data_IF_606373319692
#
_entry.id   IF_606373319692
#
_cell.length_a   1.000
_cell.length_b   1.000
_cell.length_c   1.000
_cell.angle_alpha   90.00
_cell.angle_beta   90.00
_cell.angle_gamma   90.00
#
_symmetry.space_group_name_H-M   'P 1'
#
loop_
_entity.id
_entity.type
_entity.pdbx_description
1 polymer ?
#
# COMPACT_ATOMS: atom_id res chain seq x y z
N UNK A 1 5.24 -13.58 -14.15
CA UNK A 1 6.82 -14.24 -14.46
C UNK A 1 7.63 -13.28 -14.97
N UNK A 2 7.01 -12.71 -15.96
CA UNK A 2 7.32 -12.01 -17.39
C UNK A 2 8.00 -10.41 -16.90
N UNK A 3 8.02 -9.78 -15.68
CA UNK A 3 7.67 -8.53 -15.43
C UNK A 3 9.05 -8.09 -14.21
N UNK A 4 9.97 -9.64 -14.22
CA UNK A 4 11.10 -9.37 -13.17
C UNK A 4 12.79 -8.98 -13.78
N UNK A 5 12.51 -9.13 -14.92
CA UNK A 5 14.02 -8.91 -15.71
C UNK A 5 14.22 -7.78 -16.82
N UNK A 6 14.56 -6.47 -16.58
CA UNK A 6 14.20 -5.39 -17.59
C UNK A 6 14.85 -6.53 -19.16
N UNK A 7 14.00 -6.54 -20.20
CA UNK A 7 15.22 -6.89 -21.34
C UNK A 7 15.97 -6.07 -21.43
N UNK A 8 17.09 -6.93 -22.57
CA UNK A 8 18.22 -5.51 -22.94
C UNK A 8 17.85 -4.24 -23.87
N UNK A 9 16.76 -4.04 -23.99
CA UNK A 9 16.53 -2.74 -25.15
C UNK A 9 15.86 -2.06 -24.03
N UNK A 10 15.31 -2.30 -23.05
CA UNK A 10 14.72 -1.56 -22.27
C UNK A 10 16.29 -1.02 -21.10
N UNK A 11 16.96 -1.22 -20.75
CA UNK A 11 18.05 -0.83 -20.40
C UNK A 11 18.40 0.36 -21.09
N UNK A 12 18.34 0.05 -22.88
CA UNK A 12 18.82 1.16 -23.74
C UNK A 12 18.02 2.19 -23.59
N UNK A 13 16.68 1.86 -23.37
CA UNK A 13 15.77 2.87 -23.26
C UNK A 13 16.01 3.98 -21.88
N UNK A 14 15.97 2.98 -20.46
CA UNK A 14 16.31 3.98 -19.56
C UNK A 14 16.94 4.83 -19.87
N UNK A 15 18.30 4.31 -20.42
CA UNK A 15 19.55 5.19 -20.80
C UNK A 15 19.59 6.33 -21.11
N UNK A 16 17.72 6.46 -22.11
CA UNK A 16 17.62 7.98 -22.75
C UNK A 16 16.75 9.01 -22.06
N UNK A 17 16.18 7.82 -21.03
CA UNK A 17 15.58 8.90 -19.78
C UNK A 17 16.30 10.32 -19.22
N UNK A 18 15.83 11.10 -18.92
CA UNK A 18 16.23 12.44 -18.14
C UNK A 18 16.46 11.65 -16.87
N UNK A 19 17.67 12.53 -16.45
CA UNK A 19 18.24 11.80 -15.35
C UNK A 19 17.06 12.10 -13.70
N UNK A 20 16.08 12.98 -14.22
CA UNK A 20 15.20 12.97 -12.91
C UNK A 20 14.10 11.67 -13.11
N UNK A 21 13.97 11.10 -14.23
CA UNK A 21 13.28 10.01 -14.41
C UNK A 21 13.71 8.54 -13.76
N UNK A 22 15.06 8.70 -13.58
CA UNK A 22 15.65 7.52 -13.37
C UNK A 22 15.29 7.36 -11.84
N UNK A 23 14.47 8.14 -11.00
CA UNK A 23 14.18 7.69 -10.02
C UNK A 23 12.89 6.51 -9.85
N UNK A 24 12.26 6.30 -10.82
CA UNK A 24 11.11 5.16 -11.26
C UNK A 24 11.88 4.09 -11.83
N UNK A 25 11.15 2.83 -10.84
CA UNK A 25 11.75 1.77 -11.38
C UNK A 25 10.79 1.16 -12.99
N UNK A 26 11.79 0.72 -13.47
CA UNK A 26 11.48 -0.38 -14.82
C UNK A 26 9.82 -0.25 -14.70
N UNK A 27 9.80 -1.31 -13.93
CA UNK A 27 8.12 -2.16 -13.90
C UNK A 27 7.03 -0.94 -13.40
N UNK A 28 7.40 -0.12 -12.90
CA UNK A 28 6.58 1.25 -12.48
C UNK A 28 6.15 1.83 -14.20
N UNK A 29 7.27 1.92 -14.54
CA UNK A 29 7.13 3.00 -16.12
C UNK A 29 6.52 2.09 -17.13
N UNK A 30 7.10 0.93 -17.23
CA UNK A 30 6.31 0.05 -18.12
C UNK A 30 4.63 -0.04 -17.95
N UNK A 31 4.40 -0.45 -16.82
CA UNK A 31 3.09 -0.34 -15.99
C UNK A 31 2.26 1.28 -16.66
N UNK A 32 2.50 2.39 -16.21
CA UNK A 32 2.18 3.21 -16.77
C UNK A 32 1.91 3.63 -18.12
N UNK A 33 2.88 2.97 -18.90
CA UNK A 33 3.20 3.48 -20.29
C UNK A 33 1.95 2.58 -20.91
N UNK A 34 1.76 1.63 -20.48
CA UNK A 34 0.71 0.44 -20.94
C UNK A 34 -0.77 1.08 -20.76
N UNK A 35 -0.85 1.54 -19.32
CA UNK A 35 -2.35 2.11 -19.28
C UNK A 35 -2.38 3.60 -19.64
N UNK A 36 -1.44 4.11 -19.84
CA UNK A 36 -1.76 5.25 -20.76
C UNK A 36 -1.94 4.69 -22.61
N UNK A 37 -1.48 3.92 -23.18
CA UNK A 37 -1.97 3.57 -24.20
C UNK A 37 -3.40 2.69 -24.33
N UNK A 38 -3.85 2.01 -23.19
CA UNK A 38 -5.04 1.67 -23.01
C UNK A 38 -6.05 2.54 -22.64
N UNK A 39 -5.48 3.85 -22.04
CA UNK A 39 -6.05 5.24 -21.81
C UNK A 39 -6.62 6.02 -22.99
N UNK A 40 -5.34 6.17 -24.36
CA UNK A 40 -5.35 6.29 -25.80
C UNK A 40 -6.31 5.52 -26.68
N UNK A 41 -6.41 4.18 -26.29
CA UNK A 41 -7.14 3.21 -27.27
C UNK A 41 -9.09 3.51 -27.17
N UNK A 42 -9.04 3.92 -25.50
CA UNK A 42 -10.57 3.75 -24.91
C UNK A 42 -11.01 4.92 -25.16
N UNK A 43 -10.46 6.58 -25.02
CA UNK A 43 -10.56 7.31 -25.44
C UNK A 43 -10.90 7.46 -27.22
N UNK A 44 -9.83 6.69 -28.20
CA UNK A 44 -10.49 6.67 -29.64
C UNK A 44 -11.18 5.44 -29.94
N UNK A 45 -11.59 5.18 -29.15
CA UNK A 45 -13.25 4.45 -29.14
C UNK A 45 -14.39 5.32 -28.73
N UNK A 46 -14.28 6.08 -28.14
CA UNK A 46 -15.49 6.92 -27.21
C UNK A 46 -15.37 7.76 -28.67
N UNK A 47 -14.52 8.46 -29.04
CA UNK A 47 -14.48 9.21 -30.05
C UNK A 47 -15.17 8.44 -31.12
N UNK A 48 -14.67 7.55 -31.81
CA UNK A 48 -15.43 7.05 -33.29
C UNK A 48 -17.11 7.01 -32.44
N UNK A 49 -17.61 6.16 -31.65
CA UNK A 49 -18.84 6.24 -31.12
C UNK A 49 -19.71 7.49 -31.08
N UNK A 50 -18.68 9.05 -30.31
CA UNK A 50 -19.21 10.18 -30.33
C UNK A 50 -19.60 11.16 -31.90
N UNK A 51 -18.62 10.82 -32.78
CA UNK A 51 -18.92 11.54 -33.90
C UNK A 51 -20.54 11.63 -34.49
N UNK A 52 -21.11 10.49 -33.57
CA UNK A 52 -22.51 10.20 -33.89
C UNK A 52 -23.24 11.05 -33.31
N UNK A 53 -23.25 11.41 -31.88
CA UNK A 53 -23.68 11.62 -30.59
C UNK A 53 -22.96 12.74 -29.68
N UNK A 54 -22.63 14.02 -30.50
CA UNK A 54 -21.45 14.81 -30.15
C UNK A 54 -21.73 15.53 -28.62
N UNK A 55 -23.58 15.53 -28.98
CA UNK A 55 -24.59 15.77 -27.21
C UNK A 55 -24.00 15.25 -26.15
N UNK A 56 -23.00 13.93 -26.03
CA UNK A 56 -22.96 13.33 -24.83
C UNK A 56 -20.67 13.35 -24.67
N UNK A 57 -20.50 14.20 -25.45
CA UNK A 57 -18.97 14.51 -25.19
C UNK A 57 -18.94 15.14 -23.96
N UNK A 58 -19.80 15.85 -23.56
CA UNK A 58 -19.61 16.79 -22.01
C UNK A 58 -19.53 15.51 -20.76
N UNK A 59 -20.61 14.80 -21.14
CA UNK A 59 -20.82 13.63 -19.76
C UNK A 59 -19.42 12.53 -20.28
N UNK A 60 -18.88 12.78 -21.70
CA UNK A 60 -18.02 11.64 -21.37
C UNK A 60 -16.73 12.15 -20.81
N UNK A 61 -16.49 13.14 -20.56
CA UNK A 61 -15.33 13.94 -20.23
C UNK A 61 -16.13 14.36 -19.10
N UNK A 62 -16.93 14.22 -18.36
CA UNK A 62 -17.25 14.41 -17.01
C UNK A 62 -17.26 13.29 -15.92
N UNK A 63 -17.79 11.63 -16.99
CA UNK A 63 -17.41 10.74 -16.18
C UNK A 63 -16.15 9.93 -15.90
N UNK A 64 -15.02 10.38 -16.83
CA UNK A 64 -13.39 10.32 -17.05
C UNK A 64 -13.11 11.38 -15.85
N UNK A 65 -13.23 12.64 -15.26
CA UNK A 65 -12.57 13.34 -14.54
C UNK A 65 -13.46 12.66 -13.65
N UNK A 66 -14.85 12.19 -13.02
CA UNK A 66 -15.21 11.72 -12.02
C UNK A 66 -14.63 10.75 -11.64
N UNK A 67 -13.95 9.53 -12.53
CA UNK A 67 -13.42 8.75 -12.46
C UNK A 67 -11.91 8.69 -11.48
N UNK A 68 -11.38 9.74 -12.46
CA UNK A 68 -9.66 10.65 -12.10
C UNK A 68 -10.21 11.44 -10.46
N UNK A 69 -11.04 11.53 -10.14
CA UNK A 69 -11.47 12.06 -8.87
C UNK A 69 -11.27 11.49 -7.75
N UNK A 70 -12.57 10.33 -7.93
CA UNK A 70 -12.63 9.21 -6.97
C UNK A 70 -11.43 8.41 -6.88
N UNK A 71 -10.76 8.32 -8.01
CA UNK A 71 -9.30 7.46 -7.24
C UNK A 71 -7.90 8.52 -6.50
N UNK A 72 -8.81 9.87 -6.17
CA UNK A 72 -7.44 10.31 -5.45
C UNK A 72 -8.99 10.41 -3.74
N UNK A 73 -9.88 9.77 -3.87
CA UNK A 73 -10.62 9.53 -2.31
C UNK A 73 -9.48 8.80 -1.59
N UNK A 74 -9.85 9.22 -0.41
CA UNK A 74 -8.59 9.24 0.87
C UNK A 74 -8.20 7.66 1.30
N UNK A 75 -9.65 7.18 0.61
CA UNK A 75 -9.43 5.44 1.32
C UNK A 75 -8.99 4.57 0.30
N UNK A 76 -8.89 4.83 -0.98
CA UNK A 76 -8.72 4.65 -2.49
C UNK A 76 -6.86 4.50 -2.28
N UNK A 77 -6.42 5.69 -1.81
CA UNK A 77 -5.11 6.09 -1.65
C UNK A 77 -4.55 5.21 -0.39
N UNK A 78 -5.14 5.10 0.97
CA UNK A 78 -4.45 4.64 2.14
C UNK A 78 -4.66 3.06 1.59
N UNK A 79 -5.71 2.46 1.24
CA UNK A 79 -5.58 0.66 0.74
C UNK A 79 -4.31 0.48 -0.12
N UNK A 80 -4.39 1.13 -1.23
CA UNK A 80 -3.38 1.11 -2.14
C UNK A 80 -1.61 1.11 -1.31
N UNK A 81 -2.11 2.18 -0.80
CA UNK A 81 -0.30 2.55 -0.05
C UNK A 81 0.09 1.35 1.02
N UNK A 82 -1.41 1.35 1.87
CA UNK A 82 -1.14 -0.23 3.24
C UNK A 82 -0.02 -1.50 2.68
N UNK A 83 -1.25 -1.36 1.51
CA UNK A 83 -1.39 -2.72 0.57
C UNK A 83 0.23 -2.92 -0.28
N UNK A 84 0.68 -2.14 -1.20
CA UNK A 84 1.56 -1.57 -1.48
C UNK A 84 2.63 -2.16 -0.91
N UNK A 85 3.17 -1.15 0.14
CA UNK A 85 4.01 -1.15 1.83
C UNK A 85 3.91 -2.26 2.23
N UNK A 86 3.03 -3.56 2.34
CA UNK A 86 2.91 -4.48 2.77
C UNK A 86 3.80 -6.00 2.13
N UNK A 87 2.98 -5.46 0.54
CA UNK A 87 3.57 -6.39 -0.16
C UNK A 87 5.32 -6.43 -0.65
N UNK A 88 5.17 -4.77 -0.49
CA UNK A 88 7.34 -4.59 -0.10
C UNK A 88 7.77 -5.55 0.65
N UNK A 89 7.20 -5.39 2.15
CA UNK A 89 7.88 -5.53 3.39
C UNK A 89 7.85 -7.60 2.82
N UNK A 90 7.06 -7.57 1.96
CA UNK A 90 7.07 -9.46 2.00
C UNK A 90 8.10 -9.43 0.71
N UNK A 91 8.42 -8.41 0.17
CA UNK A 91 9.94 -8.92 -0.97
C UNK A 91 9.36 -8.92 -1.91
N UNK A 92 7.87 -8.17 -2.37
CA UNK A 92 7.17 -8.61 -3.49
C UNK A 92 8.12 -7.10 -4.35
N UNK A 93 7.61 -6.63 -5.41
CA UNK A 93 7.19 -5.54 -6.18
C UNK A 93 5.85 -5.52 -6.76
N UNK A 94 5.07 -5.31 -6.41
CA UNK A 94 3.67 -5.38 -6.60
C UNK A 94 3.32 -3.75 -7.02
N UNK A 95 3.51 -3.65 -8.72
CA UNK A 95 3.16 -2.54 -9.66
C UNK A 95 1.71 -2.55 -9.89
N UNK A 96 0.59 -3.55 -9.51
CA UNK A 96 -0.75 -3.56 -10.09
C UNK A 96 -1.82 -3.63 -9.22
N UNK A 97 -1.51 -3.28 -7.92
CA UNK A 97 -2.21 -3.70 -6.60
C UNK A 97 -3.26 -2.35 -7.26
N UNK A 98 -3.07 -1.08 -7.56
CA UNK A 98 -3.87 0.08 -7.88
C UNK A 98 -5.48 -0.71 -9.11
N UNK A 99 -4.01 -0.91 -9.78
CA UNK A 99 -5.28 -1.85 -11.22
C UNK A 99 -6.24 -2.46 -11.15
N UNK A 100 -5.75 -3.98 -9.51
CA UNK A 100 -6.75 -4.62 -9.53
C UNK A 100 -8.19 -3.92 -8.25
N UNK A 101 -7.68 -3.34 -7.86
CA UNK A 101 -8.37 -2.37 -6.92
C UNK A 101 -9.37 -1.36 -7.63
N UNK A 102 -8.99 -0.92 -8.15
CA UNK A 102 -9.81 -0.26 -9.53
C UNK A 102 -10.63 -0.58 -10.22
N UNK A 103 -10.05 -2.14 -10.96
CA UNK A 103 -11.15 -3.10 -11.63
C UNK A 103 -12.42 -3.61 -10.71
N UNK A 104 -11.93 -4.06 -9.29
CA UNK A 104 -13.02 -4.48 -8.55
C UNK A 104 -14.08 -3.56 -8.20
N UNK A 105 -13.70 -2.25 -8.01
CA UNK A 105 -14.39 -1.31 -7.56
C UNK A 105 -15.47 -0.50 -8.78
N UNK A 106 -14.55 -0.80 -9.88
CA UNK A 106 -15.71 -0.41 -11.19
C UNK A 106 -16.47 -1.86 -11.85
N UNK A 107 -16.59 -2.75 -10.96
CA UNK A 107 -17.33 -3.67 -11.77
C UNK A 107 -18.74 -3.60 -10.60
N UNK A 108 -18.80 -3.16 -9.58
CA UNK A 108 -19.79 -2.43 -9.17
C UNK A 108 -20.29 -1.39 -9.88
N UNK A 109 -19.46 -0.51 -10.46
CA UNK A 109 -20.02 0.89 -10.91
C UNK A 109 -20.78 0.51 -12.30
N UNK A 110 -20.22 -0.87 -13.34
CA UNK A 110 -20.23 -0.82 -14.41
C UNK A 110 -22.45 -1.72 -13.80
N UNK A 111 -22.35 -2.66 -12.78
CA UNK A 111 -23.47 -3.49 -12.74
C UNK A 111 -24.14 -2.36 -12.12
N UNK A 112 -24.11 -1.58 -11.31
CA UNK A 112 -25.39 -0.60 -11.07
C UNK A 112 -25.80 0.25 -12.48
N UNK A 113 -24.86 0.90 -13.41
CA UNK A 113 -25.16 1.48 -14.65
C UNK A 113 -25.99 0.49 -15.20
N UNK A 114 -25.80 -0.44 -15.64
CA UNK A 114 -26.22 -1.63 -16.08
C UNK A 114 -28.09 -1.96 -15.59
N UNK A 115 -27.89 -1.91 -14.07
CA UNK A 115 -29.23 -2.34 -13.63
C UNK A 115 -30.43 -0.99 -13.55
N UNK A 116 -29.39 0.08 -13.62
CA UNK A 116 -30.20 1.67 -13.36
C UNK A 116 -30.41 2.02 -14.38
N UNK A 117 -30.43 1.21 -15.48
CA UNK A 117 -30.64 1.88 -17.41
C UNK A 117 -31.34 0.54 -17.46
N UNK A 118 -31.55 -0.45 -17.08
CA UNK A 118 -32.60 -1.41 -17.37
C UNK A 118 -33.97 -1.18 -16.40
N UNK A 119 -33.89 -0.29 -15.55
CA UNK A 119 -34.70 -0.35 -14.23
C UNK A 119 -35.91 1.32 -15.06
N UNK A 120 -35.60 1.43 -15.95
CA UNK A 120 -35.63 3.22 -15.92
C UNK A 120 -37.56 3.12 -16.35
N UNK A 121 -37.82 4.16 -14.76
CA UNK A 121 -39.50 4.15 -14.85
C UNK A 121 -40.02 3.46 -13.79
N UNK A 122 -39.79 2.25 -13.28
CA UNK A 122 -40.65 1.34 -12.35
C UNK A 122 -40.59 0.78 -11.04
N UNK A 123 -38.93 1.25 -10.88
CA UNK A 123 -38.40 0.95 -9.88
C UNK A 123 -37.21 1.80 -8.54
N UNK A 124 -37.92 2.74 -9.33
CA UNK A 124 -36.55 3.90 -8.92
C UNK A 124 -36.65 3.64 -7.10
N UNK A 125 -37.70 3.83 -6.60
CA UNK A 125 -38.01 3.68 -4.87
C UNK A 125 -37.62 2.83 -4.14
N UNK A 126 -37.43 1.14 -5.30
CA UNK A 126 -36.64 0.25 -4.57
C UNK A 126 -35.39 0.40 -4.98
N UNK A 127 -34.74 0.93 -5.10
CA UNK A 127 -33.28 1.09 -6.12
C UNK A 127 -32.85 1.96 -4.80
N UNK A 128 -33.44 3.20 -4.44
CA UNK A 128 -32.98 4.33 -3.33
C UNK A 128 -32.57 3.35 -2.06
N UNK A 129 -34.16 2.93 -1.83
CA UNK A 129 -33.39 2.10 -0.41
C UNK A 129 -32.36 0.66 -0.36
N UNK A 130 -31.80 -0.04 -1.51
CA UNK A 130 -30.98 -1.02 -1.59
C UNK A 130 -29.59 0.01 -1.56
N UNK A 131 -29.96 1.48 -2.27
CA UNK A 131 -28.68 2.17 -2.55
C UNK A 131 -27.67 2.92 -1.16
N UNK A 132 -28.88 3.29 0.32
CA UNK A 132 -28.76 3.63 1.53
C UNK A 132 -28.29 2.73 1.76
N UNK A 133 -29.00 1.02 2.14
CA UNK A 133 -28.29 -0.10 2.87
C UNK A 133 -26.91 -0.73 2.30
N UNK A 134 -26.71 -0.93 0.80
CA UNK A 134 -25.60 -0.77 0.39
C UNK A 134 -24.33 0.32 0.39
N UNK A 135 -24.56 1.72 0.77
CA UNK A 135 -23.72 2.47 1.00
C UNK A 135 -23.59 1.90 2.49
N UNK A 136 -24.26 1.51 3.56
CA UNK A 136 -23.84 1.79 4.58
C UNK A 136 -22.97 0.39 4.75
N UNK A 137 -23.52 -0.49 4.41
CA UNK A 137 -22.40 -2.07 4.45
C UNK A 137 -21.27 -1.47 3.38
N UNK A 138 -21.30 -1.08 2.14
CA UNK A 138 -20.01 -0.43 1.64
C UNK A 138 -18.90 0.06 2.94
N UNK A 139 -19.17 1.63 3.56
CA UNK A 139 -18.30 2.38 4.12
C UNK A 139 -17.59 1.44 5.38
N UNK A 140 -19.16 0.96 6.15
CA UNK A 140 -18.94 -0.01 7.23
C UNK A 140 -17.51 -1.12 6.88
N UNK A 141 -17.43 -1.63 5.83
CA UNK A 141 -16.76 -2.70 5.29
C UNK A 141 -15.48 -2.20 5.25
N UNK A 142 -15.48 -1.26 4.36
CA UNK A 142 -14.17 -0.39 3.61
C UNK A 142 -13.50 0.16 5.42
N UNK A 143 -14.38 0.76 6.18
CA UNK A 143 -13.65 1.09 7.24
C UNK A 143 -12.87 0.10 8.06
N UNK A 144 -13.61 -1.10 8.50
CA UNK A 144 -13.07 -2.16 8.96
C UNK A 144 -12.04 -3.09 8.32
N UNK A 145 -11.71 -2.86 7.18
CA UNK A 145 -10.62 -3.32 6.41
C UNK A 145 -8.97 -2.00 6.44
N UNK A 146 -10.03 -1.10 6.50
CA UNK A 146 -8.75 0.26 6.49
C UNK A 146 -7.62 -0.10 7.80
N UNK A 147 -8.93 0.27 8.74
CA UNK A 147 -8.74 -0.27 10.38
C UNK A 147 -7.51 -1.41 10.42
N UNK A 148 -7.95 -2.51 10.08
CA UNK A 148 -7.26 -3.26 10.23
C UNK A 148 -5.93 -3.60 9.18
N UNK A 149 -5.95 -2.98 8.09
CA UNK A 149 -4.80 -3.10 7.62
C UNK A 149 -3.76 -1.71 7.85
N UNK A 150 -3.99 -0.90 8.99
CA UNK A 150 -3.74 -0.05 9.42
C UNK A 150 -2.82 -0.23 10.90
N UNK A 151 -3.68 -0.76 11.28
CA UNK A 151 -3.37 -2.08 12.70
C UNK A 151 -2.08 -2.99 12.36
N UNK A 152 -1.90 -3.38 11.32
CA UNK A 152 -1.23 -4.71 10.46
C UNK A 152 0.41 -3.99 9.84
N UNK A 153 0.00 -2.63 9.42
CA UNK A 153 1.51 -1.68 8.89
C UNK A 153 1.77 -1.04 10.17
N UNK A 154 1.32 -0.56 11.45
CA UNK A 154 1.47 -0.14 11.96
C UNK A 154 2.70 -1.21 13.18
N UNK A 155 2.48 -2.26 12.89
CA UNK A 155 3.15 -3.77 13.73
C UNK A 155 4.44 -3.78 12.39
N UNK A 156 4.29 -3.54 10.57
CA UNK A 156 5.27 -3.40 10.33
C UNK A 156 6.16 -2.24 10.99
N UNK A 157 5.69 -1.16 10.86
CA UNK A 157 6.43 0.21 11.43
C UNK A 157 7.15 0.07 12.54
N UNK A 158 6.38 -0.80 13.64
CA UNK A 158 7.66 -1.12 15.37
C UNK A 158 8.42 -2.11 14.76
N UNK A 159 8.31 -3.20 14.02
CA UNK A 159 9.64 -3.66 13.66
C UNK A 159 10.70 -3.17 12.83
N UNK A 160 10.08 -1.96 11.97
CA UNK A 160 11.33 -1.23 11.22
C UNK A 160 12.05 -0.40 11.96
N UNK A 161 11.27 0.13 13.13
CA UNK A 161 11.58 0.58 14.32
C UNK A 161 12.50 0.14 15.09
N UNK A 162 12.86 -1.50 15.32
CA UNK A 162 13.57 -2.25 16.19
C UNK A 162 14.88 -2.66 14.96
N UNK A 163 14.00 -2.75 13.79
CA UNK A 163 15.51 -2.79 13.31
C UNK A 163 16.64 -1.96 12.87
N UNK A 164 16.25 -0.33 12.47
CA UNK A 164 17.01 0.79 12.71
C UNK A 164 17.69 0.84 13.93
N UNK A 165 17.05 0.26 15.42
CA UNK A 165 18.28 1.12 16.15
C UNK A 165 19.07 -0.41 16.36
N UNK A 166 18.63 -1.63 16.25
CA UNK A 166 19.84 -2.67 15.91
C UNK A 166 20.98 -2.13 15.07
N UNK A 167 20.37 -2.13 13.70
CA UNK A 167 21.61 -1.91 12.50
C UNK A 167 22.77 -0.48 13.40
N UNK A 168 21.59 0.55 13.67
CA UNK A 168 22.69 1.73 14.11
C UNK A 168 23.09 1.49 15.47
N UNK A 169 23.29 0.79 16.29
CA UNK A 169 24.04 -0.22 17.53
C UNK A 169 25.06 -0.96 16.66
N UNK A 170 25.05 -2.12 15.86
CA UNK A 170 26.24 -2.73 15.35
C UNK A 170 26.60 -1.80 14.38
N UNK A 171 26.58 -0.62 13.64
CA UNK A 171 27.41 0.53 13.08
C UNK A 171 28.37 1.16 14.21
N UNK A 172 27.92 1.20 15.39
CA UNK A 172 29.08 1.32 16.20
C UNK A 172 30.00 0.71 16.95
N UNK A 173 29.50 -0.75 17.00
CA UNK A 173 29.80 -1.90 18.00
C UNK A 173 31.34 -2.54 16.93
N UNK A 174 31.22 -1.81 15.24
CA UNK A 174 32.39 -2.44 14.40
C UNK A 174 32.05 -3.84 14.18
N UNK A 175 31.01 -4.22 14.39
CA UNK A 175 30.31 -5.77 14.07
C UNK A 175 29.75 -6.42 12.91
N UNK A 176 29.94 -5.31 12.18
CA UNK A 176 28.90 -5.50 10.83
C UNK A 176 29.35 -6.28 9.69
N UNK A 177 28.19 -7.67 9.53
CA UNK A 177 28.04 -8.56 9.11
C UNK A 177 27.41 -7.83 7.98
N UNK A 178 27.77 -7.41 6.78
CA UNK A 178 27.86 -7.09 5.42
C UNK A 178 26.74 -8.19 4.60
N UNK A 179 25.35 -7.70 5.56
CA UNK A 179 23.89 -8.43 4.74
C UNK A 179 23.34 -7.52 3.66
N UNK A 180 24.01 -7.06 2.82
CA UNK A 180 23.39 -5.38 2.07
C UNK A 180 21.87 -6.24 1.11
N UNK A 181 21.97 -7.49 1.09
CA UNK A 181 20.12 -8.15 0.77
C UNK A 181 19.36 -7.52 1.31
N UNK A 182 18.09 -6.56 1.18
CA UNK A 182 16.71 -6.22 1.81
C UNK A 182 16.60 -6.20 3.14
N UNK A 183 17.10 -4.83 3.73
CA UNK A 183 16.61 -4.16 4.94
C UNK A 183 14.87 -4.41 5.18
N UNK A 184 14.46 -4.19 3.73
CA UNK A 184 12.88 -4.27 4.11
C UNK A 184 12.59 -5.75 3.79
N UNK A 185 13.34 -6.23 2.77
CA UNK A 185 12.32 -7.46 2.29
C UNK A 185 13.43 -8.84 3.19
N UNK A 186 12.20 -9.59 3.71
CA UNK A 186 12.81 -10.54 5.16
C UNK A 186 12.47 -9.91 6.64
N UNK A 187 11.48 -9.13 6.52
CA UNK A 187 10.95 -9.17 8.03
C UNK A 187 10.31 -10.51 8.47
N UNK A 188 10.90 -11.20 9.01
CA UNK A 188 10.57 -12.47 9.03
C UNK A 188 9.30 -12.30 10.27
N UNK A 189 8.24 -12.76 9.63
CA UNK A 189 7.37 -12.64 10.36
C UNK A 189 7.00 -13.53 11.71
N UNK A 190 7.94 -14.24 11.77
CA UNK A 190 8.43 -15.35 12.81
C UNK A 190 7.85 -14.79 13.86
N UNK A 191 7.04 -14.56 14.24
CA UNK A 191 6.45 -14.19 16.09
C UNK A 191 5.63 -15.50 16.57
N UNK A 192 5.83 -16.23 17.52
CA UNK A 192 4.40 -17.26 17.95
C UNK A 192 3.37 -16.59 18.80
N UNK A 193 2.55 -15.40 18.61
CA UNK A 193 2.36 -14.84 19.12
C UNK A 193 0.27 -15.24 18.66
N UNK A 194 -0.55 -14.88 19.45
CA UNK A 194 -2.00 -14.99 19.13
C UNK A 194 -1.77 -13.99 18.23
N UNK A 195 -2.05 -12.77 18.31
CA UNK A 195 -1.87 -11.81 17.51
C UNK A 195 -1.02 -11.73 15.81
N UNK A 196 0.10 -12.79 15.50
CA UNK A 196 0.85 -13.11 14.91
C UNK A 196 0.16 -13.99 14.27
N UNK A 197 -0.86 -15.15 14.50
CA UNK A 197 -1.75 -15.68 14.12
C UNK A 197 -3.21 -15.41 13.28
N UNK A 198 -3.48 -14.49 13.98
CA UNK A 198 -4.85 -13.94 13.05
C UNK A 198 -3.96 -12.78 12.25
N UNK A 199 -2.99 -11.71 12.38
CA UNK A 199 -2.48 -10.98 11.29
C UNK A 199 -1.88 -11.86 9.77
N UNK A 200 -1.25 -13.06 10.72
CA UNK A 200 -0.72 -14.46 9.08
C UNK A 200 -2.12 -14.36 8.45
N UNK A 201 -3.71 -15.09 9.16
CA UNK A 201 -4.37 -15.40 8.28
C UNK A 201 -4.91 -14.07 7.43
N UNK A 202 -5.22 -13.21 8.22
CA UNK A 202 -5.73 -11.83 7.45
C UNK A 202 -4.86 -11.29 6.35
N UNK A 203 -3.53 -11.44 6.23
CA UNK A 203 -2.38 -11.38 5.56
C UNK A 203 -2.22 -12.37 4.84
N UNK A 204 -2.50 -13.57 4.78
CA UNK A 204 -2.56 -14.40 3.67
C UNK A 204 -4.29 -14.47 2.52
N UNK A 205 -4.80 -13.19 3.29
CA UNK A 205 -5.60 -12.86 2.32
C UNK A 205 -5.69 -12.12 1.28
N UNK A 206 -4.99 -11.38 1.39
CA UNK A 206 -4.23 -10.32 0.68
C UNK A 206 -2.80 -10.73 0.21
N UNK A 207 -2.31 -11.28 -0.05
CA UNK A 207 -0.92 -11.97 -0.33
C UNK A 207 -0.25 -11.30 -1.62
N UNK A 208 -1.06 -11.33 -2.69
CA UNK A 208 -0.85 -11.02 -3.93
C UNK A 208 -1.92 -9.58 -4.18
N UNK A 209 -0.85 -9.14 -5.53
CA UNK A 209 -1.67 -7.87 -5.61
C UNK A 209 -2.83 -8.04 -6.71
N UNK A 210 -3.34 -9.16 -7.20
CA UNK A 210 -4.65 -9.23 -7.66
C UNK A 210 -6.04 -9.74 -6.40
N UNK A 211 -5.32 -10.07 -5.25
CA UNK A 211 -6.60 -9.72 -4.33
C UNK A 211 -6.89 -8.78 -3.99
N UNK A 212 -6.56 -7.89 -4.53
CA UNK A 212 -7.03 -6.02 -4.03
C UNK A 212 -8.10 -5.94 -5.43
N UNK A 213 -8.94 -6.88 -5.98
CA UNK A 213 -9.93 -7.11 -7.11
C UNK A 213 -11.12 -7.45 -6.10
N UNK A 214 -11.18 -8.48 -5.01
CA UNK A 214 -12.68 -8.34 -4.44
C UNK A 214 -12.08 -7.16 -3.52
N UNK A 215 -11.41 -7.04 -2.73
CA UNK A 215 -11.45 -5.38 -1.75
C UNK A 215 -12.05 -3.93 -2.62
N UNK A 216 -11.57 -4.36 -3.80
CA UNK A 216 -12.22 -3.05 -4.27
C UNK A 216 -14.00 -3.15 -4.65
N UNK A 217 -14.04 -4.39 -5.01
CA UNK A 217 -15.28 -4.84 -5.04
C UNK A 217 -16.21 -4.28 -4.03
N UNK A 218 -15.93 -4.66 -2.83
CA UNK A 218 -16.62 -4.13 -1.20
C UNK A 218 -16.29 -2.48 -1.68
N UNK A 219 -15.26 -1.87 -1.64
CA UNK A 219 -14.96 -0.53 -1.40
C UNK A 219 -16.54 0.30 -2.57
N UNK A 220 -16.48 -0.55 -3.94
CA UNK A 220 -17.31 -0.09 -4.90
C UNK A 220 -18.93 0.10 -4.17
N UNK A 221 -19.14 -1.12 -3.38
CA UNK A 221 -20.24 -1.24 -2.74
C UNK A 221 -20.77 0.14 -2.40
N UNK A 222 -19.67 1.34 -1.91
CA UNK A 222 -20.47 2.82 -1.62
C UNK A 222 -21.35 3.33 -2.84
N UNK A 223 -22.66 3.04 -2.60
CA UNK A 223 -23.18 3.16 -4.00
C UNK A 223 -23.21 4.76 -4.63
N UNK A 224 -22.83 5.48 -3.58
CA UNK A 224 -23.11 7.11 -4.36
C UNK A 224 -22.18 7.66 -5.38
N UNK A 225 -21.04 6.87 -5.48
CA UNK A 225 -20.37 7.12 -6.85
C UNK A 225 -20.72 6.52 -8.09
N UNK A 226 -20.91 5.22 -7.95
CA UNK A 226 -21.82 4.76 -8.90
C UNK A 226 -23.29 4.81 -9.53
N UNK A 227 -24.15 5.56 -8.09
CA UNK A 227 -25.08 6.23 -8.81
C UNK A 227 -25.05 7.46 -9.74
N UNK A 228 -24.23 8.06 -9.22
CA UNK A 228 -24.02 9.26 -10.08
C UNK A 228 -23.50 9.45 -11.28
N UNK A 229 -22.62 8.01 -11.98
CA UNK A 229 -21.96 7.90 -12.66
C UNK A 229 -23.56 7.47 -13.43
N UNK A 230 -24.47 6.47 -13.04
CA UNK A 230 -25.75 5.94 -13.57
C UNK A 230 -26.79 6.39 -13.82
N UNK A 231 -26.88 7.65 -12.92
CA UNK A 231 -27.60 9.24 -13.11
C UNK A 231 -27.02 9.64 -14.05
N UNK A 232 -25.94 10.31 -13.97
CA UNK A 232 -25.54 10.51 -15.51
C UNK A 232 -25.52 10.10 -16.69
N UNK A 233 -25.32 8.70 -16.81
CA UNK A 233 -25.64 8.13 -18.01
C UNK A 233 -27.14 8.26 -18.35
N UNK A 234 -27.89 8.12 -17.75
CA UNK A 234 -29.19 7.91 -17.98
C UNK A 234 -29.88 9.77 -18.04
N UNK A 235 -29.25 10.93 -17.94
CA UNK A 235 -29.59 11.93 -18.19
C UNK A 235 -29.33 12.30 -19.48
N UNK A 236 -28.22 11.58 -19.59
CA UNK A 236 -27.71 11.71 -20.74
C UNK A 236 -28.15 11.26 -22.43
N UNK A 237 -28.45 9.82 -22.07
CA UNK A 237 -29.40 8.94 -22.85
C UNK A 237 -30.78 9.61 -23.19
N UNK A 238 -31.05 10.32 -22.47
CA UNK A 238 -32.37 10.63 -21.98
C UNK A 238 -32.43 11.61 -23.70
N UNK A 239 -31.79 12.35 -23.11
CA UNK A 239 -31.38 13.69 -24.68
C UNK A 239 -31.51 13.19 -25.93
N UNK A 240 -30.73 12.23 -26.03
CA UNK A 240 -30.69 11.39 -27.47
C UNK A 240 -32.02 10.01 -27.57
N UNK A 241 -32.88 10.50 -27.55
CA UNK A 241 -34.00 9.38 -27.99
C UNK A 241 -34.14 8.30 -28.63
N UNK A 242 -34.12 7.00 -28.52
CA UNK A 242 -33.96 5.16 -29.61
C UNK A 242 -32.80 5.39 -29.33
N UNK A 243 -31.62 5.45 -28.64
CA UNK A 243 -30.23 4.90 -28.53
C UNK A 243 -30.75 3.42 -27.50
N UNK A 244 -29.56 2.76 -27.95
CA UNK A 244 -29.52 1.54 -27.32
C UNK A 244 -28.59 1.40 -25.75
N UNK A 245 -29.54 0.82 -25.09
CA UNK A 245 -28.80 0.61 -23.45
C UNK A 245 -26.76 0.40 -23.60
N UNK A 246 -26.40 0.05 -24.59
CA UNK A 246 -24.86 -0.31 -24.98
C UNK A 246 -24.19 1.05 -24.70
N UNK A 247 -24.62 2.63 -25.50
CA UNK A 247 -24.20 3.39 -25.07
C UNK A 247 -23.95 4.17 -23.53
N UNK A 248 -24.98 3.97 -23.18
CA UNK A 248 -24.64 4.40 -21.36
C UNK A 248 -23.15 3.81 -21.00
N UNK A 249 -22.72 2.37 -21.60
CA UNK A 249 -21.85 1.60 -20.95
C UNK A 249 -20.24 2.57 -21.63
N UNK A 250 -20.39 3.49 -22.28
CA UNK A 250 -19.18 4.22 -22.37
C UNK A 250 -18.84 5.13 -20.89
N UNK A 251 -19.82 5.69 -20.28
CA UNK A 251 -19.50 6.37 -18.82
C UNK A 251 -18.80 5.86 -17.93
N UNK A 252 -19.32 4.43 -17.46
CA UNK A 252 -18.73 3.51 -16.27
C UNK A 252 -17.14 3.12 -17.26
N UNK A 253 -17.05 2.83 -18.90
CA UNK A 253 -15.88 2.20 -19.22
C UNK A 253 -14.83 3.69 -18.83
N UNK A 254 -15.11 5.09 -19.13
CA UNK A 254 -14.31 6.08 -19.13
C UNK A 254 -13.86 6.36 -17.96
N UNK A 255 -14.94 6.31 -16.72
CA UNK A 255 -14.61 6.36 -15.06
C UNK A 255 -13.50 5.31 -14.95
N UNK A 256 -14.10 4.27 -15.52
CA UNK A 256 -12.47 2.68 -15.06
C UNK A 256 -11.12 3.27 -15.18
N UNK A 257 -11.47 3.83 -17.01
CA UNK A 257 -10.24 4.32 -17.41
C UNK A 257 -9.50 5.67 -16.39
N UNK A 258 -10.54 6.43 -16.09
CA UNK A 258 -9.84 7.14 -15.13
C UNK A 258 -8.85 6.81 -13.93
N UNK A 259 -10.13 6.44 -12.92
CA UNK A 259 -9.90 6.04 -12.07
C UNK A 259 -8.46 4.48 -11.97
N UNK A 260 -8.66 3.78 -13.22
CA UNK A 260 -7.34 2.46 -12.94
C UNK A 260 -5.98 3.53 -12.85
N UNK A 261 -6.13 4.68 -13.98
CA UNK A 261 -4.99 5.26 -14.57
C UNK A 261 -4.25 6.16 -13.10
N UNK A 262 -5.34 6.79 -12.34
CA UNK A 262 -4.30 7.52 -11.04
C UNK A 262 -4.44 6.21 -9.76
N UNK A 263 -4.95 5.36 -9.79
CA UNK A 263 -4.65 4.25 -8.56
C UNK A 263 -3.58 3.23 -9.06
N UNK A 264 -3.70 3.12 -9.98
CA UNK A 264 -2.45 2.15 -10.49
C UNK A 264 -1.08 3.13 -10.70
N UNK A 265 -1.30 4.72 -11.06
CA UNK A 265 -0.02 5.40 -10.60
C UNK A 265 0.49 5.47 -9.49
N UNK A 266 -0.46 5.85 -8.10
CA UNK A 266 -0.40 5.97 -6.67
C UNK A 266 0.84 4.31 -6.39
N UNK A 267 0.22 3.40 -6.39
CA UNK A 267 0.75 2.32 -6.28
C UNK A 267 2.00 1.99 -6.68
N UNK A 268 1.89 2.24 -8.21
CA UNK A 268 3.60 1.97 -8.85
C UNK A 268 4.43 3.09 -8.24
N UNK A 269 4.10 4.33 -8.07
CA UNK A 269 5.27 5.59 -7.70
C UNK A 269 5.58 4.95 -6.06
N UNK A 270 4.64 4.53 -5.03
CA UNK A 270 4.64 4.18 -4.00
C UNK A 270 5.31 2.59 -3.63
N UNK A 271 5.39 1.70 -4.86
CA UNK A 271 6.42 0.61 -4.51
C UNK A 271 7.88 1.51 -5.05
N UNK A 272 7.99 1.93 -6.45
CA UNK A 272 8.86 2.89 -6.60
C UNK A 272 9.82 3.58 -5.56
N UNK A 273 8.90 4.38 -4.22
CA UNK A 273 9.39 5.19 -3.43
C UNK A 273 10.12 4.01 -2.73
N UNK A 274 9.14 3.08 -1.70
CA UNK A 274 9.79 1.64 -1.21
C UNK A 274 11.13 1.06 -1.54
N UNK A 275 11.19 0.80 -2.74
CA UNK A 275 11.97 -0.18 -3.18
C UNK A 275 12.82 0.97 -4.00
N UNK A 276 13.19 2.12 -4.49
CA UNK A 276 14.05 2.43 -5.33
C UNK A 276 15.46 2.51 -4.26
N UNK A 277 16.50 2.21 -5.15
CA UNK A 277 17.68 1.80 -4.63
C UNK A 277 18.39 3.06 -4.69
N UNK A 278 17.82 4.50 -4.99
CA UNK A 278 18.87 5.78 -5.24
C UNK A 278 19.49 6.31 -4.10
N UNK A 279 19.09 5.16 -3.11
CA UNK A 279 19.19 5.72 -1.71
C UNK A 279 20.53 4.66 -1.10
N UNK A 280 20.72 3.63 -1.83
CA UNK A 280 21.36 2.74 -1.38
C UNK A 280 22.95 2.22 -1.15
N UNK A 281 23.71 3.56 -1.08
CA UNK A 281 24.98 3.05 -0.35
C UNK A 281 24.54 2.85 1.69
N UNK A 282 23.89 3.60 2.00
CA UNK A 282 22.81 3.26 3.26
C UNK A 282 21.73 2.55 3.98
N UNK A 283 22.30 1.69 4.33
CA UNK A 283 20.71 0.39 4.85
C UNK A 283 19.93 1.88 5.72
N UNK A 284 21.41 2.22 6.80
CA UNK A 284 20.27 3.16 8.12
C UNK A 284 19.06 4.10 6.61
N UNK A 285 19.69 4.73 5.65
CA UNK A 285 18.49 6.04 4.80
C UNK A 285 17.86 5.02 4.66
N UNK A 286 17.86 3.75 3.84
CA UNK A 286 16.81 2.84 3.58
C UNK A 286 15.70 2.86 4.56
N UNK A 287 16.08 2.80 5.89
CA UNK A 287 14.86 2.43 7.00
C UNK A 287 14.60 3.20 7.62
N UNK A 288 15.11 4.94 7.35
CA UNK A 288 14.75 5.61 7.64
C UNK A 288 13.38 6.53 6.73
N UNK A 289 13.76 6.45 5.40
CA UNK A 289 12.88 6.58 4.71
C UNK A 289 11.33 5.90 5.00
N UNK A 290 11.92 4.32 4.87
CA UNK A 290 10.49 3.31 5.09
C UNK A 290 9.77 3.78 6.40
N UNK A 291 10.91 4.29 7.24
CA UNK A 291 9.34 4.63 8.57
C UNK A 291 8.65 5.68 8.92
N UNK A 292 9.74 6.67 7.82
CA UNK A 292 8.90 8.16 7.53
C UNK A 292 7.67 7.91 6.91
N UNK A 293 8.20 7.31 5.64
CA UNK A 293 6.71 7.12 4.61
C UNK A 293 5.94 6.15 5.48
N UNK A 294 5.98 5.33 6.34
CA UNK A 294 5.06 4.48 6.55
C UNK A 294 4.58 5.14 7.69
N UNK A 295 4.80 5.81 8.52
CA UNK A 295 4.19 6.47 9.68
C UNK A 295 3.40 7.29 9.44
N UNK A 296 3.55 7.94 8.29
CA UNK A 296 2.80 8.56 7.70
C UNK A 296 1.19 8.28 7.09
N UNK A 297 1.24 6.78 6.31
CA UNK A 297 0.67 6.19 5.96
C UNK A 297 -0.41 5.58 6.79
N UNK A 298 0.08 4.98 8.08
CA UNK A 298 -0.38 4.08 9.10
C UNK A 298 -1.35 5.39 9.55
N UNK A 299 -0.67 6.57 9.97
CA UNK A 299 -1.37 7.65 10.38
C UNK A 299 -2.12 8.37 9.42
N UNK A 300 -2.46 8.22 8.29
CA UNK A 300 -3.56 8.48 7.56
C UNK A 300 -4.71 7.79 7.40
N UNK A 301 -4.23 6.11 7.31
CA UNK A 301 -5.34 4.82 6.98
C UNK A 301 -5.60 5.10 8.97
N UNK A 302 -5.47 5.53 10.03
CA UNK A 302 -5.98 5.68 11.14
C UNK A 302 -6.98 6.53 10.77
N UNK A 303 -6.61 7.74 10.83
CA UNK A 303 -7.74 8.86 10.43
C UNK A 303 -8.99 8.83 9.57
N UNK A 304 -8.56 8.19 8.52
CA UNK A 304 -9.43 8.12 7.22
C UNK A 304 -10.44 6.43 8.28
N UNK A 305 -10.12 5.69 8.58
CA UNK A 305 -11.05 4.85 9.05
C UNK A 305 -11.61 5.11 10.30
N UNK A 306 -11.34 6.05 11.05
CA UNK A 306 -11.72 6.85 12.18
C UNK A 306 -12.91 7.51 11.29
N UNK A 307 -12.94 8.33 10.45
CA UNK A 307 -13.72 9.16 9.90
C UNK A 307 -15.11 8.49 9.18
N UNK A 308 -14.68 7.34 8.63
CA UNK A 308 -15.51 6.50 7.77
C UNK A 308 -16.19 5.75 8.74
N UNK A 309 -16.17 5.48 10.01
CA UNK A 309 -16.91 4.73 11.10
C UNK A 309 -17.35 5.73 12.34
N UNK A 310 -16.99 7.06 12.22
CA UNK A 310 -17.57 8.13 12.65
C UNK A 310 -18.75 8.22 11.25
N UNK A 311 -18.91 8.32 9.92
CA UNK A 311 -19.46 8.70 9.02
C UNK A 311 -20.94 7.39 9.24
N UNK A 312 -20.48 6.26 9.70
CA UNK A 312 -21.51 4.82 9.46
C UNK A 312 -22.21 5.69 10.99
N UNK A 313 -21.70 5.81 11.99
CA UNK A 313 -22.44 6.41 13.04
C UNK A 313 -23.20 7.55 12.92
N UNK A 314 -23.30 8.86 12.01
CA UNK A 314 -23.63 9.82 11.63
C UNK A 314 -24.80 9.21 11.12
N UNK A 315 -25.30 8.45 10.41
CA UNK A 315 -26.67 7.95 10.19
C UNK A 315 -27.55 7.92 10.63
N UNK A 316 -27.21 7.15 12.33
CA UNK A 316 -27.79 7.48 12.98
C UNK A 316 -27.97 8.00 13.94
N UNK A 317 -27.34 9.02 13.88
CA UNK A 317 -27.29 10.02 15.35
C UNK A 317 -27.32 11.42 14.68
N UNK A 318 -27.85 12.69 15.44
CA UNK A 318 -27.99 13.96 15.07
C UNK A 318 -27.26 15.16 15.93
N UNK A 319 -26.89 15.65 15.40
CA UNK A 319 -26.18 17.29 16.23
C UNK A 319 -24.40 18.09 15.97
N UNK A 320 -24.63 19.04 16.43
CA UNK A 320 -23.82 19.35 15.90
C UNK A 320 -22.17 18.81 15.35
N UNK A 321 -21.75 18.36 16.26
CA UNK A 321 -20.67 17.19 16.28
C UNK A 321 -20.96 16.45 14.81
N UNK A 322 -22.20 15.62 14.61
CA UNK A 322 -22.23 14.87 13.07
C UNK A 322 -22.47 15.66 12.16
N UNK A 323 -22.63 16.97 11.93
CA UNK A 323 -23.38 17.74 11.11
C UNK A 323 -21.82 18.53 10.73
N UNK A 324 -20.53 18.69 11.42
CA UNK A 324 -19.01 18.76 11.25
C UNK A 324 -18.58 17.28 10.46
N UNK A 325 -18.73 16.09 10.94
CA UNK A 325 -18.11 14.33 10.01
C UNK A 325 -19.28 14.33 8.73
N UNK A 326 -20.35 14.49 8.28
CA UNK A 326 -21.34 15.17 7.14
C UNK A 326 -20.81 15.99 6.55
N UNK A 327 -19.65 17.32 6.76
CA UNK A 327 -18.85 18.48 6.41
C UNK A 327 -17.94 17.61 5.52
N UNK A 328 -17.56 16.87 6.78
CA UNK A 328 -15.52 16.22 6.42
C UNK A 328 -16.13 14.92 4.92
N UNK A 329 -17.13 14.36 5.01
CA UNK A 329 -17.60 13.52 4.08
C UNK A 329 -18.10 13.99 2.95
N UNK A 330 -18.41 15.18 2.82
CA UNK A 330 -19.01 16.17 1.43
C UNK A 330 -17.58 16.16 1.23
N UNK A 331 -16.58 17.04 1.64
CA UNK A 331 -15.28 16.83 1.00
C UNK A 331 -14.51 16.15 0.86
N UNK A 332 -14.60 14.84 0.93
CA UNK A 332 -14.20 12.92 1.20
C UNK A 332 -12.79 13.67 0.02
N UNK A 333 -13.09 13.45 -1.48
CA UNK A 333 -12.16 14.11 -2.26
C UNK A 333 -10.68 14.73 -1.81
N UNK A 334 -11.82 16.14 -1.67
CA UNK A 334 -10.50 17.45 -1.14
C UNK A 334 -9.55 16.92 -0.09
N UNK A 335 -10.05 15.73 1.40
CA UNK A 335 -9.78 15.40 2.20
C UNK A 335 -8.34 14.69 1.25
N UNK A 336 -8.68 13.66 0.65
CA UNK A 336 -7.76 13.21 -0.50
C UNK A 336 -6.03 13.68 -1.51
N UNK A 337 -6.89 14.36 -1.66
CA UNK A 337 -5.88 15.33 -2.48
C UNK A 337 -5.31 16.07 -1.19
N UNK A 338 -5.41 16.63 -0.10
CA UNK A 338 -4.83 16.79 1.14
C UNK A 338 -3.69 15.80 1.53
N UNK A 339 -3.90 14.61 1.29
CA UNK A 339 -3.38 13.53 1.53
C UNK A 339 -2.20 13.05 0.55
N UNK A 340 -2.60 13.22 -0.28
CA UNK A 340 -1.20 13.18 -1.85
C UNK A 340 -0.25 14.45 -1.27
N UNK A 341 -0.97 15.75 -1.11
CA UNK A 341 0.01 16.92 -1.01
C UNK A 341 1.29 16.64 0.08
N UNK A 342 0.61 16.41 1.09
CA UNK A 342 0.77 15.64 2.61
C UNK A 342 2.25 14.94 2.36
N UNK A 343 1.98 13.63 1.56
CA UNK A 343 2.83 12.94 1.37
C UNK A 343 4.05 13.70 0.31
N UNK A 344 4.01 14.93 -0.42
CA UNK A 344 4.83 15.38 -0.98
C UNK A 344 5.73 16.17 0.07
N UNK A 345 4.62 16.85 0.63
CA UNK A 345 5.62 17.62 1.75
C UNK A 345 6.40 17.11 2.35
N UNK A 346 6.13 16.22 3.14
CA UNK A 346 6.14 15.02 4.37
C UNK A 346 7.34 14.54 3.89
N UNK A 347 7.42 14.14 2.73
CA UNK A 347 8.19 13.23 2.03
C UNK A 347 9.90 14.36 1.33
N UNK A 348 9.47 15.06 0.95
CA UNK A 348 10.53 16.64 1.16
C UNK A 348 10.88 16.68 2.34
N UNK A 349 10.44 17.14 3.24
CA UNK A 349 11.06 17.75 4.81
C UNK A 349 12.02 16.06 5.44
N UNK A 350 11.54 15.24 4.97
CA UNK A 350 11.97 14.10 5.72
C UNK A 350 13.35 14.21 4.63
N UNK A 351 13.89 13.87 3.20
CA UNK A 351 15.05 14.35 2.58
C UNK A 351 15.77 15.45 3.43
N UNK A 352 15.55 16.66 3.54
CA UNK A 352 15.78 17.95 4.43
C UNK A 352 16.23 17.32 5.78
N UNK A 353 15.59 16.92 6.33
CA UNK A 353 15.44 15.98 7.84
C UNK A 353 16.80 15.53 8.06
N UNK A 354 16.78 14.45 6.77
CA UNK A 354 17.93 13.01 7.11
C UNK A 354 19.11 13.51 8.10
N UNK A 355 19.69 14.33 6.89
CA UNK A 355 21.54 14.91 7.61
C UNK A 355 21.29 15.09 9.10
N UNK A 356 20.80 16.29 9.29
CA UNK A 356 20.55 16.52 10.91
C UNK A 356 20.11 15.76 11.78
N UNK A 357 19.17 14.55 10.91
CA UNK A 357 19.05 13.38 12.55
C UNK A 357 20.16 12.37 12.40
N UNK A 358 20.48 11.85 11.17
CA UNK A 358 21.93 11.15 11.55
C UNK A 358 22.86 11.52 12.68
N UNK A 359 23.22 12.90 12.22
CA UNK A 359 24.31 13.80 12.96
C UNK A 359 23.64 13.42 14.42
N UNK A 360 22.69 13.67 15.06
CA UNK A 360 22.42 13.58 16.32
C UNK A 360 22.54 11.98 16.89
N UNK A 361 21.75 10.97 15.91
CA UNK A 361 21.44 9.83 16.18
C UNK A 361 23.21 9.05 16.56
N UNK A 362 23.83 9.76 15.13
CA UNK A 362 25.71 9.04 15.44
C UNK A 362 26.34 9.41 16.73
N UNK A 363 26.11 10.72 17.00
CA UNK A 363 26.29 11.07 18.17
C UNK A 363 25.88 10.17 19.72
N UNK A 364 24.79 10.03 19.90
CA UNK A 364 23.80 9.87 20.90
C UNK A 364 24.42 8.28 20.41
N UNK A 365 24.75 7.55 19.63
CA UNK A 365 25.02 6.08 19.65
C UNK A 365 26.93 5.91 20.46
N UNK A 366 27.33 6.98 19.34
CA UNK A 366 28.91 7.22 19.79
C UNK A 366 29.19 7.41 21.59
N UNK A 367 28.30 8.10 21.93
CA UNK A 367 28.11 8.41 23.40
C UNK A 367 27.50 7.24 24.33
N UNK A 368 26.97 6.83 23.65
CA UNK A 368 26.34 5.79 25.01
C UNK A 368 26.93 3.85 24.35
N UNK A 369 27.76 3.55 23.14
CA UNK A 369 28.54 2.39 23.20
C UNK A 369 29.89 2.64 22.16
N UNK A 370 30.35 3.34 22.04
CA UNK A 370 32.01 3.91 21.47
C UNK A 370 32.78 3.63 22.69
N UNK A 371 33.55 2.80 21.76
CA UNK A 371 35.24 2.13 22.84
C UNK A 371 35.61 3.24 23.28
N UNK A 372 35.80 3.36 24.55
CA UNK A 372 37.06 4.18 24.86
C UNK A 372 38.37 3.26 24.52
N UNK A 373 39.30 4.58 24.46
CA UNK A 373 40.62 4.16 23.96
C UNK A 373 41.23 3.58 24.56
N UNK A 374 40.85 2.65 25.60
CA UNK A 374 41.29 1.98 27.18
C UNK A 374 40.37 0.56 26.85
N UNK A 375 40.03 0.26 25.79
CA UNK A 375 39.08 -1.35 25.45
C UNK A 375 38.16 -1.60 26.98
N UNK A 376 37.57 -0.77 27.47
CA UNK A 376 36.99 -0.84 28.11
C UNK A 376 34.98 -0.17 27.60
N UNK A 377 34.44 -1.64 27.31
CA UNK A 377 33.09 -0.79 26.28
C UNK A 377 32.33 -0.75 28.03
N UNK A 378 31.57 0.52 27.51
CA UNK A 378 31.14 1.53 28.54
C UNK A 378 29.51 1.03 29.04
N UNK A 379 29.44 -0.22 29.61
CA UNK A 379 27.78 -0.55 29.80
C UNK A 379 27.45 0.45 30.50
N UNK A 380 26.49 1.38 29.98
CA UNK A 380 25.64 2.08 30.53
C UNK A 380 23.97 0.90 30.82
N UNK A 381 24.40 0.84 32.54
CA UNK A 381 23.39 -0.23 32.84
C UNK A 381 21.78 0.66 32.96
N UNK A 382 21.03 0.40 31.39
CA UNK A 382 19.62 0.59 31.63
C UNK A 382 19.10 -0.31 30.82
N UNK A 383 18.08 -0.98 31.99
CA UNK A 383 17.63 -2.60 31.80
C UNK A 383 16.38 -2.38 30.82
N UNK A 384 16.60 -2.64 29.40
CA UNK A 384 15.66 -1.98 28.80
C UNK A 384 14.53 -3.98 28.48
N UNK A 385 13.82 -3.70 29.26
CA UNK A 385 13.03 -5.37 29.25
C UNK A 385 13.23 -5.83 27.83
N UNK A 386 14.24 -6.56 27.20
CA UNK A 386 13.36 -7.70 26.15
C UNK A 386 13.07 -9.28 26.74
N UNK A 387 12.14 -9.84 26.27
CA UNK A 387 12.42 -11.35 27.05
C UNK A 387 13.91 -12.39 27.00
N UNK A 388 14.10 -12.99 28.42
CA UNK A 388 15.28 -13.74 28.22
C UNK A 388 15.49 -15.01 27.46
N UNK A 389 16.21 -14.96 26.21
CA UNK A 389 16.81 -16.16 25.55
C UNK A 389 17.40 -16.47 26.84
N UNK A 390 16.60 -17.95 27.15
CA UNK A 390 17.04 -18.90 28.27
C UNK A 390 18.26 -19.55 27.52
N UNK A 391 19.72 -19.07 27.72
CA UNK A 391 20.97 -19.78 27.69
C UNK A 391 20.60 -21.02 28.02
N UNK A 392 21.27 -21.88 27.54
CA UNK A 392 21.66 -23.28 28.64
C UNK A 392 22.91 -23.75 28.28
N UNK A 393 23.62 -23.08 29.05
CA UNK A 393 24.83 -23.60 29.33
C UNK A 393 25.44 -23.88 30.64
N UNK A 394 25.54 -25.25 30.70
CA UNK A 394 26.57 -25.80 31.71
C UNK A 394 26.72 -27.05 31.48
N UNK A 395 27.48 -28.14 31.16
CA UNK A 395 28.39 -29.18 31.04
C UNK A 395 29.50 -28.69 30.13
N UNK A 396 30.77 -28.83 31.20
CA UNK A 396 31.92 -29.00 31.12
C UNK A 396 32.34 -30.20 30.89
N UNK A 397 33.11 -30.70 29.69
CA UNK A 397 34.02 -32.26 29.35
C UNK A 397 34.38 -32.06 30.72
N UNK A 398 34.69 -33.11 31.80
CA UNK A 398 34.87 -33.73 32.90
C UNK A 398 36.29 -34.66 32.01
N UNK A 399 37.83 -34.61 32.10
CA UNK A 399 38.51 -35.67 31.93
C UNK A 399 38.50 -36.46 32.18
N UNK A 400 38.58 -37.43 31.34
CA UNK A 400 38.76 -39.11 31.41
C UNK A 400 40.01 -39.29 31.66
N UNK A 401 40.62 -40.05 33.20
CA UNK A 401 42.29 -40.24 33.26
C UNK A 401 42.30 -41.65 32.99
N UNK A 402 43.57 -41.81 32.08
CA UNK A 402 44.30 -42.52 31.45
C UNK A 402 44.05 -43.53 32.58
N UNK A 403 44.23 -45.15 32.20
CA UNK A 403 44.24 -46.29 32.95
C UNK A 403 45.10 -47.05 31.90
N UNK A 404 46.21 -47.42 32.01
CA UNK A 404 46.99 -48.03 31.58
C UNK A 404 46.54 -49.16 32.01
N UNK A 405 46.46 -50.64 31.00
CA UNK A 405 46.41 -51.86 30.92
C UNK A 405 47.50 -52.40 29.98
N UNK A 406 48.50 -53.38 31.14
CA UNK A 406 49.47 -53.47 30.04
C UNK A 406 49.33 -54.42 28.96
N UNK A 407 50.62 -54.62 27.86
CA UNK A 407 50.47 -55.53 27.09
C UNK A 407 51.08 -57.02 27.75
N UNK A 408 50.83 -57.93 27.28
CA UNK A 408 51.24 -59.35 26.95
C UNK A 408 50.24 -60.22 26.21
N UNK A 409 50.50 -60.41 24.80
CA UNK A 409 51.96 -61.82 24.20
C UNK A 409 51.01 -62.85 23.84
N UNK A 410 50.96 -62.92 22.38
CA UNK A 410 51.29 -64.35 21.52
C UNK A 410 49.71 -64.70 21.57
N UNK A 411 49.26 -65.30 20.32
CA UNK A 411 49.84 -65.97 19.63
C UNK A 411 48.69 -66.64 18.28
N UNK A 412 48.70 -66.77 16.82
CA UNK A 412 48.65 -67.76 16.08
C UNK A 412 47.34 -68.52 15.85
N UNK A 413 46.93 -68.20 14.42
CA UNK A 413 46.30 -69.17 13.47
C UNK A 413 45.05 -69.22 13.16
N UNK A 414 45.07 -69.43 11.93
CA UNK A 414 43.99 -69.67 10.71
C UNK A 414 42.25 -69.21 10.80
#
# INVERSE_FOLDING_TARGET
>A
MFLNRPPQWAARVASRLPPQLRFLSFPAVSIISILIIVNCVVWIAVAIVLRKHPVLASSAVLSYTLGLRHALDADHISAIDLMTRRLVAGGQKPVTVGTWFSLGHSTIVVITCIVVAATSGALQKRFDGFSEVGGVIGTSVSAAVLILLGIGNAWILYKLVQRIRVVLKEEVSGDREENHEGAVAGLDLEGGGIMVRVFKKVFKFIDRPWKMYPLGVLFGMGFDTSSEIAVLGIASVEGVKGTGIWLILIFPVLFTAGMCMLDTTDGALMMTLYTSTSLARDTVAILYYSIVLSAITVLFAVVIGIIQLLSVISNFSSGPFWDGVDAVGDHYSEVGGAICGAFVIFGGLSVILYKPWRRRVDRHYASRYGSSPDGSVALSEEDDGMPKKISLEDERPRKQTAVTTSEEITASRS
#
